data_IF_823647883122
#
_entry.id   IF_823647883122
#
_cell.length_a   1.000
_cell.length_b   1.000
_cell.length_c   1.000
_cell.angle_alpha   90.00
_cell.angle_beta   90.00
_cell.angle_gamma   90.00
#
_symmetry.space_group_name_H-M   'P 1'
#
loop_
_entity.id
_entity.type
_entity.pdbx_description
1 polymer ?
#
# COMPACT_ATOMS: atom_id res chain seq x y z
N UNK A 1 17.35 -17.11 -13.85
CA UNK A 1 16.97 -15.65 -13.36
C UNK A 1 16.21 -15.65 -11.70
N UNK A 2 16.59 -15.28 -11.24
CA UNK A 2 15.28 -15.27 -9.42
C UNK A 2 13.92 -15.00 -9.44
N UNK A 3 13.07 -15.59 -9.98
CA UNK A 3 11.58 -14.71 -10.03
C UNK A 3 11.36 -13.99 -8.67
N UNK A 4 11.20 -12.69 -9.15
CA UNK A 4 11.23 -11.59 -7.97
C UNK A 4 10.00 -12.22 -6.93
N UNK A 5 10.28 -12.81 -6.03
CA UNK A 5 9.01 -13.38 -5.04
C UNK A 5 8.59 -11.83 -4.29
N UNK A 6 7.16 -11.58 -4.94
CA UNK A 6 6.83 -10.79 -4.24
C UNK A 6 5.85 -11.32 -2.90
N UNK A 7 5.46 -10.35 -1.96
CA UNK A 7 4.80 -10.83 -0.76
C UNK A 7 3.44 -10.00 -0.99
N UNK A 8 2.49 -11.32 -0.81
CA UNK A 8 0.74 -11.41 -0.75
C UNK A 8 0.10 -11.28 0.68
N UNK A 9 -0.97 -10.60 0.60
CA UNK A 9 -1.32 -10.71 2.21
C UNK A 9 -2.61 -10.93 2.27
N UNK A 10 -3.28 -11.79 3.08
CA UNK A 10 -4.69 -12.10 3.49
C UNK A 10 -5.01 -11.60 4.43
N UNK A 11 -5.77 -10.34 4.72
CA UNK A 11 -6.42 -9.93 5.40
C UNK A 11 -7.25 -10.27 6.75
N UNK A 12 -7.98 -11.67 5.98
CA UNK A 12 -9.34 -12.18 6.88
C UNK A 12 -8.23 -13.29 7.78
N UNK A 13 -7.18 -14.06 7.41
CA UNK A 13 -6.39 -15.00 8.01
C UNK A 13 -5.44 -14.29 9.04
N UNK A 14 -4.74 -13.05 8.48
CA UNK A 14 -3.40 -12.20 9.06
C UNK A 14 -2.49 -12.94 8.75
N UNK A 15 -2.46 -13.37 7.12
CA UNK A 15 -1.29 -14.26 7.15
C UNK A 15 -0.66 -13.78 5.61
N UNK A 16 0.77 -13.96 5.38
CA UNK A 16 1.76 -13.24 4.32
C UNK A 16 2.42 -14.68 3.54
N UNK A 17 1.73 -14.81 2.18
CA UNK A 17 2.27 -15.99 1.62
C UNK A 17 3.34 -14.83 0.22
N UNK A 18 4.38 -15.50 0.41
CA UNK A 18 5.46 -15.13 -0.64
C UNK A 18 5.28 -15.89 -1.88
N UNK A 19 5.05 -15.21 -2.98
CA UNK A 19 4.84 -15.60 -3.99
C UNK A 19 5.52 -15.58 -5.68
N UNK A 20 5.56 -16.20 -6.14
CA UNK A 20 6.21 -15.35 -7.45
C UNK A 20 5.22 -14.55 -8.34
N UNK A 21 5.73 -12.79 -8.34
CA UNK A 21 4.86 -12.14 -9.03
C UNK A 21 4.30 -12.32 -10.47
N UNK A 22 2.96 -12.15 -10.23
CA UNK A 22 2.20 -12.66 -11.39
C UNK A 22 0.90 -11.46 -11.50
N UNK A 23 0.92 -10.90 -13.03
CA UNK A 23 0.09 -9.68 -13.19
C UNK A 23 -0.98 -10.30 -13.55
N UNK A 24 -0.95 -11.32 -14.04
CA UNK A 24 -2.00 -11.76 -14.55
C UNK A 24 -3.04 -12.82 -14.16
N UNK A 25 -2.53 -13.01 -13.20
CA UNK A 25 -3.71 -13.69 -12.16
C UNK A 25 -4.21 -13.70 -10.77
N UNK A 26 -5.39 -12.65 -10.20
CA UNK A 26 -5.70 -13.11 -9.44
C UNK A 26 -5.36 -13.85 -8.09
N UNK A 27 -4.45 -13.92 -6.77
CA UNK A 27 -3.97 -14.80 -6.43
C UNK A 27 -5.10 -14.88 -5.33
N UNK A 28 -5.84 -16.01 -4.90
CA UNK A 28 -6.68 -16.83 -3.97
C UNK A 28 -5.61 -16.92 -2.78
N UNK A 29 -6.14 -16.99 -1.65
CA UNK A 29 -5.56 -17.51 0.04
C UNK A 29 -6.12 -18.84 -0.31
N UNK A 30 -5.24 -19.85 0.15
CA UNK A 30 -4.95 -21.48 -0.17
C UNK A 30 -5.80 -21.72 1.66
N UNK A 31 -6.01 -20.83 2.02
CA UNK A 31 -6.51 -21.18 3.69
C UNK A 31 -8.56 -20.65 3.68
N UNK A 32 -9.21 -19.43 3.26
CA UNK A 32 -10.30 -19.42 2.64
C UNK A 32 -10.61 -18.57 1.44
N UNK A 33 -9.71 -18.59 0.56
CA UNK A 33 -10.10 -18.45 -0.93
C UNK A 33 -10.51 -17.10 -1.36
N UNK A 34 -10.24 -16.50 -0.37
CA UNK A 34 -10.35 -14.96 -0.61
C UNK A 34 -9.03 -14.18 -1.68
N UNK A 35 -9.55 -13.55 -2.56
CA UNK A 35 -8.55 -12.50 -2.88
C UNK A 35 -7.18 -12.11 -1.96
N UNK A 36 -6.04 -11.93 -2.38
CA UNK A 36 -5.02 -11.92 -1.94
C UNK A 36 -4.48 -10.61 -2.18
N UNK A 37 -3.74 -9.34 -1.34
CA UNK A 37 -3.33 -8.30 -2.02
C UNK A 37 -2.07 -8.29 -2.33
N UNK A 38 -1.57 -7.62 -3.05
CA UNK A 38 -0.42 -7.36 -3.58
C UNK A 38 0.21 -6.45 -2.21
N UNK A 39 1.10 -6.85 -1.67
CA UNK A 39 1.98 -6.12 -0.82
C UNK A 39 3.24 -5.22 -1.25
N UNK A 40 3.82 -6.30 -1.85
CA UNK A 40 5.05 -5.44 -2.46
C UNK A 40 6.24 -6.84 -1.91
N UNK A 41 7.51 -6.22 -2.71
CA UNK A 41 8.86 -6.85 -2.42
C UNK A 41 9.30 -6.78 -1.15
N UNK A 42 8.76 -5.30 -0.19
CA UNK A 42 10.10 -4.74 0.66
C UNK A 42 9.07 -5.32 1.97
N UNK A 43 8.22 -5.85 1.93
CA UNK A 43 6.81 -6.21 2.71
C UNK A 43 7.61 -6.78 4.09
N UNK A 44 7.47 -6.38 5.74
CA UNK A 44 7.48 -7.05 6.35
C UNK A 44 6.62 -7.78 7.29
N UNK A 45 6.45 -9.21 7.53
CA UNK A 45 5.47 -9.47 8.12
C UNK A 45 5.36 -8.78 9.07
N UNK A 46 3.62 -8.48 9.75
CA UNK A 46 3.57 -8.23 10.83
C UNK A 46 3.22 -9.66 12.20
N UNK A 47 3.39 -9.48 13.34
CA UNK A 47 3.62 -10.99 14.12
C UNK A 47 1.88 -11.30 13.88
N UNK A 48 1.63 -12.45 13.91
CA UNK A 48 0.12 -12.47 13.50
C UNK A 48 -1.22 -12.04 14.44
N UNK A 49 -0.73 -12.42 16.05
CA UNK A 49 -1.17 -11.61 17.02
C UNK A 49 -1.62 -9.81 17.29
N UNK A 50 -0.75 -9.46 16.39
CA UNK A 50 -0.99 -8.17 16.51
C UNK A 50 -1.90 -7.11 15.78
N UNK A 51 -3.02 -7.79 15.95
CA UNK A 51 -4.38 -6.94 15.71
C UNK A 51 -4.07 -5.41 15.03
N UNK A 52 -3.04 -4.31 15.60
CA UNK A 52 -3.26 -2.81 16.05
C UNK A 52 -2.50 -2.96 14.55
N UNK A 53 -1.42 -3.23 14.13
CA UNK A 53 -0.68 -3.65 12.79
C UNK A 53 -1.44 -4.40 11.61
N UNK A 54 -2.12 -5.09 12.22
CA UNK A 54 -2.70 -5.97 10.70
C UNK A 54 -3.95 -5.20 10.48
N UNK A 55 -4.83 -3.97 11.61
CA UNK A 55 -6.21 -3.28 11.11
C UNK A 55 -4.85 -2.06 10.06
N UNK A 56 -3.89 -1.64 10.95
CA UNK A 56 -2.93 -0.20 10.07
C UNK A 56 -2.53 -0.98 8.49
N UNK A 57 -2.20 -2.00 8.31
CA UNK A 57 -1.71 -2.69 7.49
C UNK A 57 -2.95 -2.88 6.40
N UNK A 58 -4.46 -3.24 6.55
CA UNK A 58 -5.69 -3.31 6.11
C UNK A 58 -5.42 -2.10 5.24
N UNK A 59 -5.92 -0.85 6.49
CA UNK A 59 -6.08 0.06 5.76
C UNK A 59 -4.68 1.00 4.56
N UNK A 60 -4.02 0.38 4.73
CA UNK A 60 -2.82 1.14 3.76
C UNK A 60 -3.03 0.20 2.53
N UNK A 61 -3.33 -1.07 2.45
CA UNK A 61 -3.12 -2.47 1.15
C UNK A 61 -4.98 -1.49 0.08
N UNK A 62 -6.12 -1.66 1.00
CA UNK A 62 -6.59 -0.94 0.82
C UNK A 62 -6.91 0.37 0.57
N UNK A 63 -6.01 0.91 0.19
CA UNK A 63 -5.52 2.04 -0.13
C UNK A 63 -4.92 2.51 -1.15
N UNK A 64 -4.32 1.14 -2.12
CA UNK A 64 -3.49 0.87 -2.44
C UNK A 64 -1.96 1.25 -2.45
N UNK A 65 -1.44 1.30 -1.08
CA UNK A 65 -0.37 1.57 -0.28
C UNK A 65 0.47 0.57 -0.59
N UNK A 66 1.41 -0.07 -1.24
CA UNK A 66 2.32 -1.33 -1.44
C UNK A 66 3.55 -0.80 -0.85
N UNK A 67 4.14 -1.44 -0.16
CA UNK A 67 5.96 -1.72 0.52
C UNK A 67 7.00 -2.54 -1.07
N UNK A 68 6.78 -1.28 -1.60
CA UNK A 68 7.99 -1.32 -3.31
C UNK A 68 9.31 -0.68 -2.84
N UNK A 69 10.22 -1.44 -2.95
CA UNK A 69 11.75 -1.05 -3.10
C UNK A 69 11.98 -0.10 -4.34
N UNK A 70 11.88 1.49 -3.78
CA UNK A 70 12.51 2.41 -4.84
C UNK A 70 14.17 2.56 -5.13
N UNK A 71 14.63 2.89 -6.05
CA UNK A 71 15.81 2.06 -6.42
C UNK A 71 17.42 3.33 -5.61
N UNK A 72 16.51 4.12 -5.16
CA UNK A 72 17.65 5.36 -4.32
C UNK A 72 17.13 5.79 -2.97
N UNK A 73 16.00 5.51 -2.60
CA UNK A 73 14.95 6.09 -1.29
C UNK A 73 14.60 5.03 -0.43
N UNK A 74 14.70 4.26 0.49
CA UNK A 74 13.98 3.22 1.37
C UNK A 74 12.24 3.66 0.97
N UNK A 75 11.34 2.55 1.21
CA UNK A 75 10.24 3.10 0.60
C UNK A 75 9.18 3.78 0.91
N UNK A 76 10.06 4.76 1.30
CA UNK A 76 9.38 5.71 2.19
C UNK A 76 8.40 5.94 3.36
N UNK A 77 8.46 6.91 4.16
CA UNK A 77 7.37 6.58 5.53
C UNK A 77 6.18 5.96 5.51
N UNK A 78 5.97 4.71 6.54
CA UNK A 78 4.60 4.21 6.56
C UNK A 78 4.24 4.15 7.95
N UNK A 79 2.97 4.58 8.07
CA UNK A 79 2.87 4.51 9.54
C UNK A 79 2.43 3.24 10.09
N UNK A 80 3.00 2.93 11.16
CA UNK A 80 2.93 1.81 12.22
C UNK A 80 2.09 1.42 12.98
N UNK A 81 1.29 2.84 13.34
CA UNK A 81 -0.16 2.45 14.33
C UNK A 81 -1.46 3.15 13.84
N UNK A 82 -2.33 2.37 14.06
CA UNK A 82 -3.95 3.64 13.88
C UNK A 82 -3.67 4.40 13.75
N UNK A 83 -3.55 5.28 14.90
CA UNK A 83 -3.32 6.67 15.54
C UNK A 83 -2.60 7.43 13.89
N UNK A 84 -1.39 7.48 13.70
CA UNK A 84 -1.20 7.82 12.16
C UNK A 84 -1.59 7.69 10.84
N UNK A 85 -2.26 6.70 11.24
CA UNK A 85 -3.37 6.03 9.66
C UNK A 85 -4.30 7.14 10.10
N UNK A 86 -5.52 7.47 11.50
CA UNK A 86 -6.22 8.11 11.63
C UNK A 86 -5.65 9.62 11.19
N UNK A 87 -4.72 10.15 11.68
CA UNK A 87 -4.43 11.68 11.63
C UNK A 87 -4.22 11.71 10.24
N UNK A 88 -4.05 11.23 9.27
CA UNK A 88 -3.40 11.23 7.68
C UNK A 88 -4.83 11.09 7.10
N UNK A 89 -5.55 10.40 7.59
CA UNK A 89 -7.15 10.02 6.92
C UNK A 89 -7.76 11.49 7.53
N UNK A 90 -7.82 12.16 8.83
CA UNK A 90 -8.22 13.46 8.93
C UNK A 90 -7.56 14.30 7.75
N UNK A 91 -6.11 14.41 7.74
CA UNK A 91 -5.35 15.37 7.12
C UNK A 91 -6.30 15.23 5.48
N UNK A 92 -6.70 13.91 4.84
CA UNK A 92 -6.70 13.69 3.31
C UNK A 92 -8.20 14.28 3.65
N UNK A 93 -9.06 14.66 4.38
CA UNK A 93 -10.25 14.70 4.29
C UNK A 93 -10.63 16.28 4.66
N UNK A 94 -9.76 16.89 5.00
CA UNK A 94 -9.10 18.22 5.11
C UNK A 94 -9.31 19.18 3.86
N UNK A 95 -7.67 18.22 2.98
CA UNK A 95 -7.33 19.00 2.51
C UNK A 95 -7.46 18.31 1.08
N UNK A 96 -8.28 17.72 0.89
CA UNK A 96 -9.31 16.99 -0.48
C UNK A 96 -7.65 15.95 -0.96
N UNK A 97 -6.77 15.67 -0.66
CA UNK A 97 -5.61 15.17 -0.77
C UNK A 97 -6.30 13.33 -1.30
N UNK A 98 -5.83 12.49 -2.46
CA UNK A 98 -6.22 11.36 -2.00
C UNK A 98 -5.60 10.61 -1.18
N UNK A 99 -6.35 9.49 -0.34
CA UNK A 99 -6.52 8.78 1.11
C UNK A 99 -5.00 8.14 1.05
N UNK A 100 -4.86 7.82 -0.16
CA UNK A 100 -3.27 6.61 -1.10
C UNK A 100 -2.04 8.04 -0.40
N UNK A 101 -2.17 9.32 -0.93
CA UNK A 101 -0.70 10.04 -0.81
C UNK A 101 -0.77 10.62 0.51
N UNK A 102 -1.73 10.83 1.43
CA UNK A 102 -1.98 11.29 2.68
C UNK A 102 -1.41 10.13 3.69
N UNK A 103 -1.47 9.02 3.09
CA UNK A 103 -0.87 7.72 4.40
C UNK A 103 0.59 7.67 4.12
N UNK A 104 1.61 7.71 2.71
CA UNK A 104 2.62 7.96 3.04
C UNK A 104 3.13 9.23 3.48
N UNK A 105 2.72 10.32 3.66
CA UNK A 105 3.15 11.71 4.23
C UNK A 105 3.81 11.39 5.39
N UNK A 106 5.52 12.00 5.43
CA UNK A 106 6.47 12.00 7.16
C UNK A 106 5.19 12.54 7.57
N UNK A 107 4.83 13.64 7.36
CA UNK A 107 4.54 14.67 8.61
C UNK A 107 2.83 14.87 7.93
N UNK A 108 2.29 15.39 8.51
CA UNK A 108 0.93 15.83 8.47
C UNK A 108 0.26 17.21 9.45
N UNK A 109 0.61 18.23 8.71
CA UNK A 109 0.50 19.18 9.53
C UNK A 109 -1.40 19.51 10.04
N UNK A 110 -1.32 19.42 11.17
CA UNK A 110 -2.69 20.07 11.90
C UNK A 110 -3.44 20.86 11.13
N UNK A 111 -3.05 22.15 10.70
CA UNK A 111 -3.39 23.31 10.16
C UNK A 111 -2.80 23.01 8.86
N UNK A 112 -3.73 22.90 7.30
CA UNK A 112 -3.26 23.04 6.00
C UNK A 112 -2.74 24.19 5.77
N UNK A 113 -1.29 24.59 5.30
CA UNK A 113 -0.94 25.39 4.64
C UNK A 113 -1.86 25.76 3.32
N UNK A 114 -2.54 26.64 2.95
CA UNK A 114 -3.68 26.53 1.99
C UNK A 114 -2.55 27.24 1.04
N UNK A 115 -1.67 26.03 0.46
CA UNK A 115 -0.87 26.64 -0.70
C UNK A 115 0.48 25.62 -0.96
N UNK A 116 0.03 24.55 -1.34
CA UNK A 116 1.41 24.16 -2.17
C UNK A 116 0.37 23.27 -3.40
N UNK A 117 0.63 23.54 -4.82
CA UNK A 117 0.26 22.96 -6.00
C UNK A 117 1.43 21.89 -6.13
N UNK A 118 1.21 20.69 -6.55
CA UNK A 118 2.38 19.60 -6.71
C UNK A 118 1.38 18.40 -7.30
N UNK A 119 0.73 19.15 -8.90
CA UNK A 119 0.88 18.14 -10.20
C UNK A 119 -0.04 16.46 -9.75
N UNK A 120 -0.96 16.04 -10.63
CA UNK A 120 -1.13 14.61 -10.66
C UNK A 120 -0.92 13.92 -11.81
N UNK A 121 -0.04 12.57 -11.89
CA UNK A 121 -0.05 11.52 -12.73
C UNK A 121 1.29 11.44 -13.56
N UNK A 122 1.95 10.18 -13.23
CA UNK A 122 2.58 9.91 -14.64
C UNK A 122 1.81 9.17 -15.64
N UNK A 123 1.58 9.65 -16.73
CA UNK A 123 0.16 9.52 -17.84
C UNK A 123 0.58 7.68 -18.36
N UNK A 124 -0.81 7.36 -18.68
CA UNK A 124 -1.34 6.33 -19.41
C UNK A 124 -0.76 7.05 -20.81
N UNK A 125 -0.19 5.90 -21.22
CA UNK A 125 0.33 5.98 -22.63
C UNK A 125 0.79 4.17 -22.85
N UNK A 126 0.56 3.51 -23.32
CA UNK A 126 -0.74 3.62 -24.63
C UNK A 126 -0.88 2.02 -24.79
N UNK A 127 -2.09 1.16 -25.14
CA UNK A 127 -1.97 -0.03 -25.26
C UNK A 127 -2.56 0.29 -27.70
N UNK A 128 -1.35 0.00 -28.30
CA UNK A 128 -1.60 -0.39 -29.64
C UNK A 128 -1.63 -1.84 -30.01
N UNK A 129 -2.46 -2.71 -30.37
CA UNK A 129 -3.48 -2.72 -31.76
C UNK A 129 -2.31 -3.63 -32.09
N UNK A 130 -2.91 -4.41 -32.49
CA UNK A 130 -2.57 -5.89 -33.40
C UNK A 130 -2.20 -5.53 -34.64
N UNK A 131 -1.91 -6.34 -35.87
CA UNK A 131 -2.55 -7.45 -36.54
C UNK A 131 -3.19 -8.62 -36.19
#
# INVERSE_FOLDING_TARGET
>A
MAHAKTSYVCLPCRASCKQPYDSTRQRICPRCAEPLIHAGSAFAVPRRRDVAAWRTLSVLLNAGVGFHKSCCCGPGYRPRTLREVRERMAYAGRSGEPIARALVRYDVPLTVPSGVGGTPGPGRAGQGLSP
#
